data_IF_222725818936
#
_entry.id   IF_222725818936
#
_cell.length_a   1.000
_cell.length_b   1.000
_cell.length_c   1.000
_cell.angle_alpha   90.00
_cell.angle_beta   90.00
_cell.angle_gamma   90.00
#
_symmetry.space_group_name_H-M   'P 1'
#
loop_
_entity.id
_entity.type
_entity.pdbx_description
1 polymer ?
#
# COMPACT_ATOMS: atom_id res chain seq x y z
N UNK A 1 10.30 14.85 9.92
CA UNK A 1 10.87 16.59 10.05
C UNK A 1 12.07 16.55 9.69
N UNK A 2 13.19 15.38 9.89
CA UNK A 2 14.69 15.26 9.09
C UNK A 2 15.37 15.57 7.82
N UNK A 3 14.06 15.07 7.13
CA UNK A 3 14.04 15.31 5.83
C UNK A 3 14.07 16.46 5.11
N UNK A 4 13.61 17.49 5.98
CA UNK A 4 12.58 18.76 5.58
C UNK A 4 13.87 19.84 5.56
N UNK A 5 14.92 19.58 6.75
CA UNK A 5 15.97 19.89 7.01
C UNK A 5 17.15 20.49 6.39
N UNK A 6 17.34 18.59 5.44
CA UNK A 6 18.57 18.38 4.73
C UNK A 6 18.76 19.27 3.18
N UNK A 7 17.37 19.36 2.66
CA UNK A 7 16.49 20.09 1.08
C UNK A 7 17.27 21.41 1.35
N UNK A 8 17.78 22.30 2.85
CA UNK A 8 18.34 23.83 2.84
C UNK A 8 19.62 23.87 2.52
N UNK A 9 20.60 22.72 2.78
CA UNK A 9 22.05 22.52 2.56
C UNK A 9 23.06 22.34 1.15
N UNK A 10 22.01 21.31 0.48
CA UNK A 10 22.48 21.12 -0.82
C UNK A 10 21.94 21.79 -2.06
N UNK A 11 20.86 22.05 -2.15
CA UNK A 11 20.20 22.89 -3.41
C UNK A 11 19.81 21.60 -4.54
N UNK A 12 19.96 20.78 -4.06
CA UNK A 12 20.26 19.74 -5.22
C UNK A 12 18.36 18.57 -4.54
N UNK A 13 17.19 18.89 -5.54
CA UNK A 13 16.36 17.88 -5.33
C UNK A 13 16.12 16.52 -5.54
N UNK A 14 15.93 15.81 -3.89
CA UNK A 14 16.30 14.58 -4.14
C UNK A 14 15.13 13.39 -5.07
N UNK A 15 14.45 14.45 -5.63
CA UNK A 15 13.75 13.62 -7.18
C UNK A 15 14.19 13.56 -8.05
N UNK A 16 15.48 14.21 -8.46
CA UNK A 16 16.20 14.28 -9.56
C UNK A 16 17.24 13.14 -9.42
N UNK A 17 17.74 12.69 -8.95
CA UNK A 17 18.95 12.17 -8.54
C UNK A 17 19.03 10.98 -8.18
N UNK A 18 19.86 10.05 -8.25
CA UNK A 18 19.71 8.69 -7.89
C UNK A 18 20.12 8.40 -6.38
N UNK A 19 19.40 7.53 -5.63
CA UNK A 19 19.50 7.76 -3.80
C UNK A 19 21.28 7.07 -3.42
N UNK A 20 21.93 7.92 -2.73
CA UNK A 20 22.85 7.53 -2.57
C UNK A 20 22.83 6.19 -1.46
N UNK A 21 24.10 5.56 -1.39
CA UNK A 21 24.18 3.96 -0.44
C UNK A 21 23.85 4.38 0.99
N UNK A 22 24.23 5.94 1.38
CA UNK A 22 24.09 6.25 3.19
C UNK A 22 22.50 6.31 3.00
N UNK A 23 21.42 6.71 2.03
CA UNK A 23 20.35 7.27 2.31
C UNK A 23 19.01 6.35 2.28
N UNK A 24 20.07 4.93 1.82
CA UNK A 24 18.84 3.77 1.66
C UNK A 24 17.95 2.90 2.77
N UNK A 25 17.25 2.63 2.70
CA UNK A 25 16.30 2.33 4.02
C UNK A 25 17.19 0.68 4.27
N UNK A 26 17.36 0.83 5.35
CA UNK A 26 17.35 -0.87 6.10
C UNK A 26 15.98 -1.72 6.27
N UNK A 27 16.98 -2.90 5.80
CA UNK A 27 15.96 -4.09 5.52
C UNK A 27 14.83 -4.24 6.66
N UNK A 28 14.96 -3.90 7.72
CA UNK A 28 14.02 -4.01 8.60
C UNK A 28 12.82 -3.00 8.68
N UNK A 29 13.32 -1.17 8.10
CA UNK A 29 12.33 -0.60 7.96
C UNK A 29 11.87 -0.95 6.77
N UNK A 30 12.26 -1.74 5.61
CA UNK A 30 11.73 -2.32 4.42
C UNK A 30 10.52 -3.40 5.10
N UNK A 31 10.65 -4.27 5.59
CA UNK A 31 9.66 -5.18 6.06
C UNK A 31 8.70 -4.47 7.07
N UNK A 32 8.87 -3.55 7.70
CA UNK A 32 7.90 -2.97 8.01
C UNK A 32 6.89 -2.23 7.48
N UNK A 33 7.54 -1.60 6.29
CA UNK A 33 6.41 -0.84 5.37
C UNK A 33 6.03 -2.28 4.44
N UNK A 34 6.79 -3.31 4.19
CA UNK A 34 5.60 -4.60 3.60
C UNK A 34 4.13 -4.96 4.42
N UNK A 35 4.65 -4.66 5.47
CA UNK A 35 3.61 -5.46 6.39
C UNK A 35 2.33 -4.69 6.85
N UNK A 36 2.91 -3.25 6.92
CA UNK A 36 1.64 -2.07 6.35
C UNK A 36 0.61 -2.40 5.03
N UNK A 37 1.83 -3.18 3.68
CA UNK A 37 0.52 -2.78 2.72
C UNK A 37 -0.11 -4.47 2.55
N UNK A 38 0.35 -5.30 3.39
CA UNK A 38 -0.15 -6.98 3.94
C UNK A 38 -1.51 -6.54 4.43
N UNK A 39 -1.76 -5.81 5.08
CA UNK A 39 -3.48 -5.44 6.24
C UNK A 39 -4.25 -4.65 5.03
N UNK A 40 -4.14 -4.35 3.88
CA UNK A 40 -5.14 -3.65 2.90
C UNK A 40 -6.82 -4.96 2.82
N UNK A 41 -7.49 -3.96 3.51
CA UNK A 41 -8.87 -4.57 3.31
C UNK A 41 -8.70 -5.01 1.55
N UNK A 42 -8.11 -4.31 0.96
CA UNK A 42 -8.60 -4.71 -0.61
C UNK A 42 -8.21 -6.24 -1.04
N UNK A 43 -7.64 -6.90 -0.47
CA UNK A 43 -6.95 -8.22 -0.61
C UNK A 43 -8.04 -9.10 -0.29
N UNK A 44 -8.79 -8.68 0.75
CA UNK A 44 -9.84 -9.68 1.27
C UNK A 44 -11.10 -9.56 -0.25
N UNK A 45 -11.05 -8.17 -0.10
CA UNK A 45 -12.39 -7.92 -0.99
C UNK A 45 -12.33 -8.44 -2.23
N UNK A 46 -11.21 -8.45 -3.19
CA UNK A 46 -10.61 -8.82 -4.28
C UNK A 46 -10.63 -10.68 -4.31
N UNK A 47 -10.09 -11.20 -2.98
CA UNK A 47 -9.80 -12.29 -3.02
C UNK A 47 -11.23 -13.30 -2.65
N UNK A 48 -12.49 -12.66 -2.07
CA UNK A 48 -13.71 -13.02 -1.64
C UNK A 48 -14.46 -12.95 -3.06
N UNK A 49 -14.13 -11.64 -4.14
CA UNK A 49 -14.92 -11.54 -5.21
C UNK A 49 -14.27 -12.81 -5.91
N UNK A 50 -13.37 -12.96 -6.42
CA UNK A 50 -12.84 -13.74 -7.13
C UNK A 50 -13.09 -15.23 -6.68
N UNK A 51 -13.37 -15.85 -5.62
CA UNK A 51 -13.45 -17.23 -4.87
C UNK A 51 -14.82 -17.20 -5.48
N UNK A 52 -15.63 -16.50 -5.36
CA UNK A 52 -17.47 -15.99 -4.99
C UNK A 52 -17.62 -16.19 -7.01
N UNK A 53 -16.92 -15.49 -7.72
CA UNK A 53 -16.88 -16.12 -9.53
C UNK A 53 -16.36 -16.63 -9.91
N UNK A 54 -15.22 -17.31 -9.64
CA UNK A 54 -14.49 -18.22 -10.01
C UNK A 54 -14.14 -19.63 -9.27
N UNK A 55 -14.66 -19.52 -8.41
CA UNK A 55 -14.44 -20.93 -7.23
C UNK A 55 -13.29 -20.63 -6.49
N UNK A 56 -13.12 -20.95 -5.03
CA UNK A 56 -12.55 -21.04 -4.36
C UNK A 56 -10.52 -21.10 -5.07
N UNK A 57 -10.80 -22.81 -5.36
CA UNK A 57 -9.96 -23.54 -5.50
C UNK A 57 -9.14 -22.54 -7.23
N UNK A 58 -10.00 -22.29 -8.22
CA UNK A 58 -9.72 -21.32 -9.08
C UNK A 58 -8.70 -20.27 -8.80
N UNK A 59 -9.59 -19.57 -7.82
CA UNK A 59 -8.99 -18.07 -7.23
C UNK A 59 -7.70 -18.14 -6.54
N UNK A 60 -7.49 -19.55 -5.90
CA UNK A 60 -6.28 -19.60 -5.33
C UNK A 60 -5.26 -20.31 -5.81
N UNK A 61 -5.58 -20.89 -6.90
CA UNK A 61 -4.41 -21.55 -8.55
C UNK A 61 -3.78 -19.72 -9.05
N UNK A 62 -5.16 -19.25 -9.42
CA UNK A 62 -4.83 -17.91 -10.20
C UNK A 62 -3.52 -16.96 -9.35
N UNK A 63 -4.28 -16.76 -7.94
CA UNK A 63 -2.86 -15.78 -6.85
C UNK A 63 -1.97 -16.35 -7.00
N UNK A 64 -1.89 -17.75 -6.78
CA UNK A 64 -0.19 -18.48 -6.57
C UNK A 64 0.47 -17.57 -8.22
N UNK A 65 0.11 -18.30 -9.23
CA UNK A 65 0.42 -18.35 -10.68
C UNK A 65 0.89 -16.79 -10.79
N UNK A 66 -0.28 -15.82 -10.06
CA UNK A 66 0.10 -14.21 -9.96
C UNK A 66 1.29 -14.05 -9.32
N UNK A 67 1.63 -14.58 -8.17
CA UNK A 67 2.39 -14.34 -7.03
C UNK A 67 3.91 -14.82 -7.62
N UNK A 68 3.72 -15.66 -8.28
CA UNK A 68 5.39 -16.24 -9.38
C UNK A 68 5.29 -15.32 -10.24
N UNK A 69 4.38 -15.47 -11.27
CA UNK A 69 4.17 -14.56 -12.47
C UNK A 69 5.17 -13.09 -12.21
N UNK A 70 4.68 -12.09 -11.14
CA UNK A 70 4.61 -10.71 -10.92
C UNK A 70 6.47 -11.06 -9.92
N UNK A 71 6.28 -11.75 -8.98
CA UNK A 71 7.49 -12.07 -8.15
C UNK A 71 8.54 -12.01 -9.61
N UNK A 72 8.71 -13.04 -10.00
CA UNK A 72 9.44 -13.00 -11.08
C UNK A 72 10.32 -12.00 -11.64
N UNK A 73 8.78 -11.30 -11.93
CA UNK A 73 9.47 -9.96 -13.08
C UNK A 73 9.86 -8.61 -12.31
N UNK A 74 9.35 -8.53 -10.41
CA UNK A 74 9.60 -7.67 -9.82
C UNK A 74 10.99 -7.80 -9.38
N UNK A 75 11.28 -9.39 -8.74
CA UNK A 75 12.94 -9.48 -8.45
C UNK A 75 14.20 -8.92 -9.53
N UNK A 76 13.84 -9.22 -11.03
CA UNK A 76 14.34 -8.69 -11.67
C UNK A 76 14.49 -6.86 -11.80
N UNK A 77 13.33 -6.48 -11.99
CA UNK A 77 13.83 -5.11 -11.78
C UNK A 77 13.75 -4.48 -10.41
N UNK A 78 13.44 -4.93 -9.27
CA UNK A 78 14.04 -4.71 -8.07
C UNK A 78 15.54 -4.67 -7.68
N UNK A 79 16.30 -5.87 -8.01
CA UNK A 79 17.87 -6.29 -8.70
C UNK A 79 18.21 -5.02 -9.45
N UNK A 80 17.79 -4.54 -10.24
CA UNK A 80 17.97 -3.57 -11.15
C UNK A 80 17.90 -2.03 -10.30
N UNK A 81 16.89 -1.84 -9.75
CA UNK A 81 16.51 -0.59 -8.84
C UNK A 81 18.02 -0.56 -7.54
N UNK A 82 18.04 -1.80 -6.82
CA UNK A 82 19.04 -1.53 -5.88
C UNK A 82 19.98 -1.27 -6.23
N UNK A 83 20.60 -1.60 -7.43
CA UNK A 83 22.35 -1.91 -8.11
C UNK A 83 22.40 0.24 -8.74
N UNK A 84 21.73 0.51 -9.32
CA UNK A 84 21.50 1.84 -9.87
C UNK A 84 20.90 2.92 -8.85
N UNK A 85 20.13 2.48 -7.69
CA UNK A 85 19.51 3.62 -7.15
C UNK A 85 18.52 4.54 -7.69
N UNK A 86 18.20 4.05 -8.81
CA UNK A 86 17.13 5.21 -9.63
C UNK A 86 15.22 4.39 -9.25
N UNK A 87 15.19 5.72 -8.55
CA UNK A 87 13.39 5.40 -8.45
C UNK A 87 12.84 5.16 -10.13
N UNK A 88 11.22 4.71 -9.71
CA UNK A 88 10.89 4.09 -10.86
C UNK A 88 10.14 5.70 -12.01
N UNK A 89 10.47 7.06 -11.61
CA UNK A 89 9.86 8.02 -12.25
C UNK A 89 11.30 8.40 -12.76
N UNK A 90 12.76 8.43 -12.56
CA UNK A 90 13.80 8.15 -12.89
C UNK A 90 14.29 6.92 -14.08
N UNK A 91 13.84 6.11 -13.18
CA UNK A 91 13.70 4.87 -14.55
C UNK A 91 13.21 5.51 -16.15
N UNK A 92 11.93 5.85 -15.84
CA UNK A 92 11.27 6.01 -16.61
C UNK A 92 11.49 7.29 -17.64
N UNK A 93 12.09 8.54 -17.18
CA UNK A 93 12.80 9.36 -17.29
C UNK A 93 13.95 8.97 -18.75
N UNK A 94 14.98 7.93 -17.65
CA UNK A 94 16.29 7.64 -18.35
C UNK A 94 16.03 6.82 -19.97
N UNK A 95 14.44 6.21 -19.95
CA UNK A 95 13.46 4.93 -20.92
C UNK A 95 13.34 6.02 -22.15
N UNK A 96 12.46 6.71 -21.44
CA UNK A 96 11.08 6.91 -22.45
C UNK A 96 11.39 9.15 -22.06
N UNK A 97 12.42 9.99 -21.71
CA UNK A 97 12.75 11.24 -21.67
C UNK A 97 11.63 11.54 -20.87
N UNK A 98 11.47 12.93 -20.77
CA UNK A 98 10.46 13.69 -19.85
C UNK A 98 8.98 13.81 -19.88
N UNK A 99 8.35 12.94 -21.03
CA UNK A 99 6.98 12.29 -21.12
C UNK A 99 6.92 10.74 -20.35
N UNK A 100 7.57 10.15 -20.90
CA UNK A 100 7.62 8.64 -19.62
C UNK A 100 7.63 8.97 -18.29
N UNK A 101 8.42 10.11 -17.92
CA UNK A 101 8.50 10.30 -16.33
C UNK A 101 7.16 11.14 -15.94
N UNK A 102 6.81 12.01 -16.95
CA UNK A 102 4.93 12.55 -16.43
C UNK A 102 4.29 11.27 -16.27
N UNK A 103 4.41 10.42 -17.57
CA UNK A 103 3.05 9.46 -17.61
C UNK A 103 3.22 7.93 -16.94
N UNK A 104 4.35 7.92 -16.38
CA UNK A 104 5.21 7.03 -14.73
C UNK A 104 4.35 7.63 -13.41
N UNK A 105 4.70 9.16 -13.12
CA UNK A 105 4.50 9.86 -12.47
C UNK A 105 2.78 10.12 -12.05
N UNK A 106 1.89 10.35 -12.94
CA UNK A 106 0.47 9.92 -13.50
C UNK A 106 -0.17 8.91 -12.99
N UNK A 107 0.41 7.60 -13.87
CA UNK A 107 0.00 6.38 -13.40
C UNK A 107 0.07 6.00 -11.97
N UNK A 108 1.16 6.29 -11.34
CA UNK A 108 1.29 6.01 -9.94
C UNK A 108 0.40 6.94 -9.06
N UNK A 109 -0.03 8.14 -9.14
CA UNK A 109 -0.50 9.29 -8.47
C UNK A 109 -2.17 8.31 -8.77
N UNK A 110 -2.72 8.06 -9.72
CA UNK A 110 -3.96 8.13 -10.25
C UNK A 110 -4.15 6.36 -9.06
N UNK A 111 -3.20 5.20 -9.32
CA UNK A 111 -3.66 4.11 -8.61
C UNK A 111 -3.38 4.43 -6.85
N UNK A 112 -2.50 5.75 -6.34
CA UNK A 112 -2.80 6.05 -5.10
C UNK A 112 -3.93 6.51 -4.83
N UNK A 113 -4.36 7.28 -5.46
CA UNK A 113 -5.88 8.09 -5.20
C UNK A 113 -6.72 7.12 -5.44
N UNK A 114 -6.98 6.12 -6.18
CA UNK A 114 -7.56 4.66 -6.54
C UNK A 114 -7.57 4.26 -5.18
N UNK A 115 -6.45 3.71 -4.55
CA UNK A 115 -6.59 2.69 -3.12
C UNK A 115 -6.88 3.57 -2.27
N UNK A 116 -6.25 4.71 -2.13
CA UNK A 116 -6.96 5.52 -1.02
C UNK A 116 -8.35 6.12 -1.12
N UNK A 117 -8.98 6.25 -1.94
CA UNK A 117 -10.60 6.41 -2.07
C UNK A 117 -11.12 5.16 -2.03
N UNK A 118 -10.73 3.74 -2.35
CA UNK A 118 -11.40 2.59 -2.15
C UNK A 118 -11.19 1.75 -0.35
N UNK A 119 -10.28 2.38 -0.22
CA UNK A 119 -9.48 1.88 1.84
C UNK A 119 -10.75 2.86 2.34
N UNK A 120 -10.86 4.04 2.10
CA UNK A 120 -11.63 5.00 2.44
C UNK A 120 -13.04 5.05 2.67
N UNK A 121 -13.45 4.41 1.57
CA UNK A 121 -14.60 3.64 1.29
C UNK A 121 -14.86 2.80 2.43
N UNK A 122 -14.68 1.86 2.34
CA UNK A 122 -14.84 0.56 2.95
C UNK A 122 -14.92 0.77 4.14
N UNK A 123 -14.05 1.90 5.28
CA UNK A 123 -14.11 2.65 6.40
C UNK A 123 -15.46 3.48 6.67
N UNK A 124 -15.72 3.99 5.61
CA UNK A 124 -16.93 5.07 5.33
C UNK A 124 -18.67 3.85 5.50
N UNK A 125 -18.22 2.79 4.68
CA UNK A 125 -19.29 1.77 4.72
C UNK A 125 -19.18 0.85 5.62
N UNK A 126 -18.09 0.65 6.79
CA UNK A 126 -18.18 0.31 8.03
C UNK A 126 -18.94 1.18 9.04
N UNK A 127 -18.62 2.48 9.46
CA UNK A 127 -19.04 3.65 10.44
C UNK A 127 -20.74 3.54 9.59
N UNK A 128 -20.91 3.45 8.54
CA UNK A 128 -22.47 3.62 8.12
C UNK A 128 -23.07 2.35 9.00
N UNK A 129 -22.90 0.86 8.67
CA UNK A 129 -23.12 -0.11 9.10
C UNK A 129 -23.42 0.28 10.47
N UNK A 130 -22.33 0.72 11.15
CA UNK A 130 -22.52 0.56 12.84
C UNK A 130 -23.16 1.51 13.27
N UNK A 131 -23.34 2.79 12.86
CA UNK A 131 -24.05 3.60 13.23
C UNK A 131 -25.20 4.21 11.86
N UNK A 132 -26.40 3.43 11.65
CA UNK A 132 -27.37 3.66 10.30
C UNK A 132 -28.02 4.55 10.51
N UNK A 133 -28.14 5.58 11.65
CA UNK A 133 -28.26 7.26 11.67
C UNK A 133 -27.20 8.04 10.78
N UNK A 134 -26.12 7.85 10.50
CA UNK A 134 -25.48 9.00 10.09
C UNK A 134 -24.91 8.06 8.33
N UNK A 135 -25.25 9.50 7.74
CA UNK A 135 -25.35 9.07 6.76
C UNK A 135 -24.22 9.07 5.94
N UNK A 136 -24.22 8.50 4.78
CA UNK A 136 -23.22 7.73 3.91
C UNK A 136 -21.90 8.66 3.58
N UNK A 137 -22.19 10.34 2.75
CA UNK A 137 -21.63 11.36 2.87
C UNK A 137 -21.10 12.04 3.84
N UNK A 138 -21.96 12.00 5.10
CA UNK A 138 -21.02 12.41 6.32
C UNK A 138 -19.96 11.59 7.21
N UNK A 139 -19.91 9.94 6.75
CA UNK A 139 -19.57 9.22 7.25
C UNK A 139 -18.19 9.21 6.54
N UNK A 140 -17.80 9.39 4.97
CA UNK A 140 -17.19 9.61 3.93
C UNK A 140 -16.15 11.04 4.17
N UNK A 141 -17.02 11.86 4.60
CA UNK A 141 -16.11 13.32 5.48
C UNK A 141 -15.25 13.31 6.56
N UNK A 142 -16.15 12.23 7.68
CA UNK A 142 -15.27 11.97 8.40
C UNK A 142 -13.96 11.01 8.36
N UNK A 143 -13.96 10.42 7.38
CA UNK A 143 -13.25 9.45 7.00
C UNK A 143 -11.53 10.46 6.71
N UNK A 144 -12.14 11.57 5.40
CA UNK A 144 -11.51 12.14 4.83
C UNK A 144 -10.51 13.21 5.48
N UNK A 145 -11.14 13.79 6.45
CA UNK A 145 -11.07 14.27 7.43
C UNK A 145 -9.53 13.99 8.47
N UNK A 146 -10.20 12.77 8.92
CA UNK A 146 -9.11 11.98 9.74
C UNK A 146 -7.85 11.71 9.01
N UNK A 147 -8.12 11.41 7.95
CA UNK A 147 -7.18 10.50 7.15
C UNK A 147 -5.91 11.63 6.11
N UNK A 148 -6.60 13.05 5.85
CA UNK A 148 -5.48 13.76 5.14
C UNK A 148 -4.19 13.98 5.95
N UNK A 149 -4.81 14.91 7.79
CA UNK A 149 -4.01 15.42 8.63
C UNK A 149 -3.17 14.43 8.99
N UNK A 150 -3.14 13.08 8.87
CA UNK A 150 -2.58 11.69 9.78
C UNK A 150 -1.64 11.83 8.62
N UNK A 151 -1.73 11.83 7.03
CA UNK A 151 -0.82 11.46 6.10
C UNK A 151 0.71 12.77 5.95
N UNK A 152 -0.08 13.81 6.72
CA UNK A 152 0.97 15.22 6.54
C UNK A 152 1.79 15.25 7.78
N UNK A 153 1.68 14.38 8.87
CA UNK A 153 2.41 15.09 9.97
C UNK A 153 3.54 13.57 10.17
N UNK A 154 4.66 13.82 11.32
CA UNK A 154 5.54 12.97 11.57
C UNK A 154 4.58 11.47 11.78
N UNK A 155 3.85 11.67 12.12
CA UNK A 155 2.70 10.16 12.62
C UNK A 155 3.09 8.98 11.64
N UNK A 156 3.91 9.06 10.69
CA UNK A 156 4.17 7.78 9.61
C UNK A 156 5.11 6.74 10.39
N UNK A 157 6.03 7.17 11.45
CA UNK A 157 6.77 6.61 12.19
C UNK A 157 5.98 6.04 13.43
N UNK A 158 4.94 6.48 13.89
CA UNK A 158 3.96 5.97 14.95
C UNK A 158 3.32 5.59 14.27
N UNK A 159 2.91 5.29 13.17
CA UNK A 159 1.90 4.48 12.49
C UNK A 159 2.70 2.93 11.94
N UNK A 160 3.94 3.20 11.79
CA UNK A 160 5.04 1.92 11.69
C UNK A 160 4.50 1.24 12.89
N UNK A 161 4.96 1.68 13.46
CA UNK A 161 4.85 1.18 15.23
C UNK A 161 3.73 0.17 15.79
N UNK A 162 2.68 1.00 15.33
CA UNK A 162 1.51 0.67 15.47
C UNK A 162 0.92 -0.45 14.52
N UNK A 163 1.02 -0.28 13.16
CA UNK A 163 0.95 -1.28 12.33
C UNK A 163 1.74 -2.27 12.45
N UNK A 164 2.81 -2.47 12.86
CA UNK A 164 3.67 -3.84 13.48
C UNK A 164 3.22 -4.66 14.51
N UNK A 165 2.10 -3.54 15.47
CA UNK A 165 1.33 -4.36 16.71
C UNK A 165 -0.05 -4.70 16.31
N UNK A 166 -0.82 -3.70 15.37
CA UNK A 166 -2.21 -4.39 14.80
C UNK A 166 -1.70 -5.44 14.07
N UNK A 167 -1.03 -6.02 13.32
CA UNK A 167 -0.89 -7.00 12.19
C UNK A 167 -1.01 -7.88 12.70
N UNK A 168 -0.16 -8.81 14.11
CA UNK A 168 -0.08 -9.70 14.51
C UNK A 168 -1.80 -10.41 15.08
N UNK A 169 -2.55 -8.93 15.60
CA UNK A 169 -3.69 -9.35 15.98
C UNK A 169 -5.07 -9.23 14.82
N UNK A 170 -4.52 -8.54 13.58
CA UNK A 170 -5.07 -8.63 12.36
C UNK A 170 -5.44 -10.13 12.00
N UNK A 171 -4.09 -10.57 12.08
CA UNK A 171 -3.92 -12.27 11.29
C UNK A 171 -4.52 -13.53 12.44
N UNK A 172 -4.36 -12.88 13.75
CA UNK A 172 -4.70 -13.54 14.76
C UNK A 172 -6.61 -13.99 14.46
N UNK A 173 -7.12 -12.46 14.34
CA UNK A 173 -8.45 -12.22 14.36
C UNK A 173 -8.71 -12.77 12.74
N UNK A 174 -8.11 -12.67 12.04
CA UNK A 174 -8.78 -13.74 10.24
C UNK A 174 -8.40 -15.19 10.67
N UNK A 175 -7.28 -15.71 11.01
CA UNK A 175 -7.43 -16.97 11.39
C UNK A 175 -8.49 -17.76 12.22
N UNK A 176 -8.96 -16.62 13.22
CA UNK A 176 -10.45 -17.22 14.23
C UNK A 176 -11.27 -17.02 13.13
N UNK A 177 -11.93 -15.81 12.06
CA UNK A 177 -12.66 -15.66 11.34
C UNK A 177 -12.33 -16.92 10.30
N UNK A 178 -11.52 -17.67 10.26
CA UNK A 178 -11.53 -18.55 8.91
C UNK A 178 -11.88 -19.88 9.65
N UNK A 179 -11.15 -20.24 11.14
CA UNK A 179 -11.65 -21.25 11.63
C UNK A 179 -13.04 -21.30 11.89
N UNK A 180 -13.81 -20.55 12.57
CA UNK A 180 -14.81 -20.15 12.89
C UNK A 180 -16.00 -20.68 11.86
N UNK A 181 -15.58 -20.10 10.54
CA UNK A 181 -16.25 -20.04 9.24
C UNK A 181 -16.07 -21.56 9.12
N UNK A 182 -14.92 -22.44 9.02
CA UNK A 182 -14.71 -23.62 8.52
C UNK A 182 -15.91 -24.86 9.41
N UNK A 183 -15.57 -23.97 10.65
CA UNK A 183 -16.32 -25.12 11.68
C UNK A 183 -17.74 -24.66 11.66
N UNK A 184 -18.46 -23.94 11.03
CA UNK A 184 -20.06 -23.24 10.87
C UNK A 184 -20.54 -23.66 9.85
N UNK A 185 -19.71 -23.93 8.89
CA UNK A 185 -20.00 -24.10 7.34
C UNK A 185 -19.27 -25.00 6.84
N UNK A 186 -18.18 -25.40 6.95
CA UNK A 186 -17.70 -26.94 6.39
C UNK A 186 -16.49 -26.64 5.93
#
# INVERSE_FOLDING_TARGET
MAALSQSSQTGQDPAHHPVPTEARMGRLSLTMAWWAVCSAMFYIVVGASLALSFGARNALIGMVLSVISYGLVNSVLSRFAIRSGLSVALFSRLLFGSTGACLATLIFFSTAIYYAVFEGSVIAVALNHLYPELVYPLAALVVVLYSVPMILGSVQHWLDKLNGVLLPVYLGGLLVAVGLSISRYG
#
